data_IF_377987575390
#
_entry.id   IF_377987575390
#
_cell.length_a   1.000
_cell.length_b   1.000
_cell.length_c   1.000
_cell.angle_alpha   90.00
_cell.angle_beta   90.00
_cell.angle_gamma   90.00
#
_symmetry.space_group_name_H-M   'P 1'
#
loop_
_entity.id
_entity.type
_entity.pdbx_description
1 polymer ?
#
# COMPACT_ATOMS: atom_id res chain seq x y z
N UNK A 1 -14.22 -1.29 -2.16
CA UNK A 1 -14.74 0.22 -1.89
C UNK A 1 -13.64 0.85 -0.82
N UNK A 2 -12.93 1.93 -1.43
CA UNK A 2 -12.15 2.17 0.19
C UNK A 2 -12.27 3.05 1.18
N UNK A 3 -12.59 2.85 1.92
CA UNK A 3 -12.72 3.88 2.90
C UNK A 3 -12.02 4.35 4.18
N UNK A 4 -11.63 5.92 4.17
CA UNK A 4 -10.81 6.16 5.23
C UNK A 4 -10.64 5.46 6.64
N UNK A 5 -9.37 5.14 7.30
CA UNK A 5 -9.29 4.31 8.38
C UNK A 5 -8.97 5.14 9.26
N UNK A 6 -8.35 6.55 9.30
CA UNK A 6 -7.97 7.51 10.24
C UNK A 6 -8.75 6.91 11.32
N UNK A 7 -10.06 7.53 11.42
CA UNK A 7 -10.83 7.32 12.20
C UNK A 7 -11.17 6.61 13.31
N UNK A 8 -10.39 5.37 12.70
CA UNK A 8 -10.32 3.72 13.08
C UNK A 8 -9.47 3.19 13.79
N UNK A 9 -8.27 3.85 13.85
CA UNK A 9 -7.02 3.02 14.45
C UNK A 9 -7.25 3.11 15.37
N UNK A 10 -6.66 1.80 15.83
CA UNK A 10 -6.54 1.70 17.29
C UNK A 10 -8.13 0.40 17.62
N UNK A 11 -8.69 0.69 16.57
CA UNK A 11 -10.30 -0.93 16.98
C UNK A 11 -9.45 -2.10 16.41
N UNK A 12 -9.94 -3.02 17.02
CA UNK A 12 -9.38 -4.70 16.75
C UNK A 12 -8.69 -4.81 15.46
N UNK A 13 -9.98 -4.43 14.20
CA UNK A 13 -10.09 -4.79 12.89
C UNK A 13 -8.54 -4.41 12.26
N UNK A 14 -8.58 -2.82 12.33
CA UNK A 14 -7.59 -2.10 11.66
C UNK A 14 -5.95 -2.73 12.53
N UNK A 15 -6.26 -2.61 13.84
CA UNK A 15 -4.82 -3.23 14.41
C UNK A 15 -4.60 -4.64 13.81
N UNK A 16 -6.22 -5.41 13.28
CA UNK A 16 -5.32 -7.06 13.21
C UNK A 16 -4.67 -6.85 11.39
N UNK A 17 -5.07 -6.35 10.79
CA UNK A 17 -4.43 -6.06 9.54
C UNK A 17 -3.25 -5.20 9.40
N UNK A 18 -3.48 -4.44 10.20
CA UNK A 18 -1.94 -3.98 10.80
C UNK A 18 -0.23 -4.89 11.09
N UNK A 19 -1.30 -5.51 11.67
CA UNK A 19 0.05 -6.41 12.03
C UNK A 19 0.35 -7.17 11.20
N UNK A 20 -0.21 -7.92 9.64
CA UNK A 20 -0.04 -8.11 8.41
C UNK A 20 0.73 -7.31 7.82
N UNK A 21 0.76 -6.55 7.84
CA UNK A 21 1.33 -5.55 7.46
C UNK A 21 3.06 -5.36 7.61
N UNK A 22 2.86 -5.34 9.42
CA UNK A 22 4.23 -5.22 9.98
C UNK A 22 4.40 -6.50 10.70
N UNK A 23 4.59 -7.45 9.76
CA UNK A 23 4.45 -8.67 10.10
C UNK A 23 5.79 -9.09 11.25
N UNK A 24 7.34 -8.25 10.26
CA UNK A 24 9.06 -8.84 10.94
C UNK A 24 9.41 -8.09 11.85
N UNK A 25 8.24 -7.25 12.83
CA UNK A 25 8.37 -6.54 13.72
C UNK A 25 7.24 -6.42 14.44
N UNK A 26 6.76 -7.05 15.44
CA UNK A 26 5.93 -7.16 16.41
C UNK A 26 5.40 -5.92 17.21
N UNK A 27 6.77 -4.83 17.71
CA UNK A 27 6.73 -3.63 18.31
C UNK A 27 6.55 -2.45 17.24
N UNK A 28 6.30 -3.23 16.20
CA UNK A 28 5.80 -1.95 15.21
C UNK A 28 4.45 -1.30 14.66
N UNK A 29 3.69 -1.91 15.15
CA UNK A 29 2.17 -2.02 15.36
C UNK A 29 1.85 -0.84 15.77
N UNK A 30 2.06 -0.38 17.23
CA UNK A 30 2.13 0.68 17.91
C UNK A 30 2.58 1.97 17.36
N UNK A 31 3.69 1.87 16.70
CA UNK A 31 4.81 2.68 16.26
C UNK A 31 4.02 3.22 14.76
N UNK A 32 3.39 2.13 13.52
CA UNK A 32 3.15 2.51 12.36
C UNK A 32 1.42 3.00 12.91
N UNK A 33 1.17 2.72 13.63
CA UNK A 33 -0.41 3.64 14.24
C UNK A 33 -0.21 4.72 14.55
N UNK A 34 0.91 5.04 15.37
CA UNK A 34 0.94 6.40 15.66
C UNK A 34 1.31 7.35 14.72
N UNK A 35 1.91 7.10 13.75
CA UNK A 35 2.70 7.55 12.17
C UNK A 35 1.63 7.98 11.27
N UNK A 36 0.70 6.91 10.92
CA UNK A 36 -0.34 7.02 10.54
C UNK A 36 -1.48 8.18 11.14
N UNK A 37 -1.86 8.43 12.46
CA UNK A 37 -2.66 8.88 13.79
C UNK A 37 -1.99 10.27 13.42
N UNK A 38 -0.93 10.54 13.65
CA UNK A 38 -0.31 11.70 13.45
C UNK A 38 0.11 12.72 12.20
N UNK A 39 0.58 11.75 11.31
CA UNK A 39 1.19 12.54 10.07
C UNK A 39 0.23 12.67 9.26
N UNK A 40 0.15 13.96 8.93
CA UNK A 40 -1.28 14.83 7.71
C UNK A 40 -0.95 13.91 6.38
N UNK A 41 0.21 13.92 6.09
CA UNK A 41 0.90 13.38 4.77
C UNK A 41 0.51 11.87 4.55
N UNK A 42 0.12 10.94 5.89
CA UNK A 42 0.34 9.59 5.41
C UNK A 42 -1.74 9.29 5.54
N UNK A 43 -1.48 8.63 4.71
CA UNK A 43 -3.14 7.92 4.65
C UNK A 43 -3.46 6.29 4.79
N UNK A 44 -4.58 6.33 5.18
CA UNK A 44 -4.74 4.76 5.32
C UNK A 44 -6.33 4.60 5.30
N UNK A 45 -6.09 3.62 4.19
CA UNK A 45 -7.62 3.70 3.96
C UNK A 45 -7.97 2.12 3.62
N UNK A 46 -9.13 1.63 4.03
CA UNK A 46 -9.59 0.30 3.86
C UNK A 46 -10.42 -0.41 2.91
N UNK A 47 -10.48 -1.75 2.50
CA UNK A 47 -10.81 -2.28 1.69
C UNK A 47 -12.50 -2.68 2.29
N UNK A 48 -13.62 -2.49 2.05
CA UNK A 48 -14.48 -2.68 2.99
C UNK A 48 -15.72 -3.80 1.89
N UNK A 49 -16.32 -4.99 2.39
CA UNK A 49 -17.18 -5.46 1.74
C UNK A 49 -18.31 -6.17 2.81
N UNK A 50 -19.52 -5.46 2.23
CA UNK A 50 -20.55 -6.12 3.48
C UNK A 50 -20.28 -5.50 4.66
N UNK A 51 -20.04 -5.06 5.25
CA UNK A 51 -19.52 -4.38 6.51
C UNK A 51 -18.45 -4.40 7.42
N UNK A 52 -17.82 -5.67 6.43
CA UNK A 52 -16.79 -6.23 6.97
C UNK A 52 -15.08 -5.76 6.36
N UNK A 53 -14.13 -5.23 7.12
CA UNK A 53 -12.63 -4.33 6.62
C UNK A 53 -11.99 -6.19 6.46
N UNK A 54 -11.86 -6.02 5.10
CA UNK A 54 -10.50 -7.00 4.33
C UNK A 54 -9.87 -6.66 4.08
N UNK A 55 -8.96 -5.59 4.19
CA UNK A 55 -7.67 -5.52 3.38
C UNK A 55 -7.57 -3.98 3.86
N UNK A 56 -6.17 -2.88 3.69
CA UNK A 56 -5.83 -1.99 3.85
C UNK A 56 -4.58 -1.46 3.30
N UNK A 57 -4.57 -0.24 2.69
CA UNK A 57 -3.47 0.58 2.21
C UNK A 57 -3.29 1.27 2.68
N UNK A 58 -2.22 1.58 3.08
CA UNK A 58 -1.31 3.23 3.43
C UNK A 58 -0.42 3.68 2.64
N UNK A 59 -0.22 4.69 2.61
CA UNK A 59 0.49 5.52 1.23
C UNK A 59 0.49 7.13 2.01
N UNK A 60 1.37 7.33 1.29
CA UNK A 60 1.97 9.13 1.38
C UNK A 60 1.74 9.91 -0.20
N UNK A 61 1.42 10.90 -0.22
CA UNK A 61 0.68 11.89 -1.24
C UNK A 61 2.34 12.75 -1.39
N UNK A 62 2.89 12.92 -2.25
CA UNK A 62 4.25 13.15 -2.30
C UNK A 62 4.25 14.56 -3.40
N UNK A 63 5.02 15.71 -3.12
CA UNK A 63 4.71 17.08 -3.78
C UNK A 63 5.06 16.76 -5.22
N UNK A 64 5.64 15.77 -5.71
CA UNK A 64 5.97 16.13 -6.99
C UNK A 64 4.28 15.18 -8.00
N UNK A 65 3.29 14.74 -6.94
CA UNK A 65 2.30 13.95 -7.70
C UNK A 65 2.35 12.65 -7.28
N UNK A 66 3.59 12.21 -6.74
CA UNK A 66 3.52 10.42 -6.74
C UNK A 66 3.02 10.19 -5.26
N UNK A 67 2.14 9.09 -5.48
CA UNK A 67 2.03 8.04 -4.18
C UNK A 67 2.96 6.97 -3.70
N UNK A 68 3.17 7.21 -2.64
CA UNK A 68 4.15 5.93 -1.78
C UNK A 68 3.19 5.18 -1.25
N UNK A 69 3.21 4.33 -1.51
CA UNK A 69 2.61 2.90 -0.94
C UNK A 69 4.04 2.63 0.19
N UNK A 70 3.24 2.36 1.48
CA UNK A 70 3.87 2.33 2.72
C UNK A 70 3.51 0.86 3.30
N UNK A 71 2.20 0.54 3.24
CA UNK A 71 1.73 -0.64 3.42
C UNK A 71 0.69 -1.21 2.91
N UNK A 72 0.11 -2.24 2.53
CA UNK A 72 -0.50 -3.47 2.09
C UNK A 72 -0.61 -4.17 2.85
N UNK A 73 -2.14 -4.98 2.59
CA UNK A 73 -2.37 -6.14 3.58
C UNK A 73 -4.00 -6.24 3.40
N UNK A 74 -4.37 -7.55 3.53
CA UNK A 74 -5.28 -8.38 2.96
C UNK A 74 -5.30 -9.57 4.10
N UNK A 75 -5.99 -9.65 4.72
CA UNK A 75 -7.13 -10.61 5.64
C UNK A 75 -6.08 -12.01 4.77
N UNK A 76 -6.13 -13.30 5.88
CA UNK A 76 -5.27 -14.50 5.00
C UNK A 76 -6.47 -15.43 4.68
N UNK A 77 -7.57 -15.39 5.06
CA UNK A 77 -8.77 -16.00 4.28
C UNK A 77 -9.42 -15.49 2.97
N UNK A 78 -9.18 -14.07 2.90
CA UNK A 78 -9.20 -13.36 1.87
C UNK A 78 -8.33 -13.08 0.63
N UNK A 79 -7.16 -13.37 0.84
CA UNK A 79 -6.14 -13.74 -0.29
C UNK A 79 -6.43 -13.98 -1.85
N UNK A 80 -6.04 -14.04 -2.30
CA UNK A 80 -6.16 -14.59 -3.71
C UNK A 80 -7.67 -14.32 -4.27
N UNK A 81 -8.44 -13.40 -3.91
CA UNK A 81 -9.08 -13.00 -4.63
C UNK A 81 -9.69 -11.49 -5.13
N UNK A 82 -8.42 -11.28 -5.57
CA UNK A 82 -8.17 -9.73 -6.13
C UNK A 82 -8.41 -8.38 -5.15
N UNK A 83 -8.53 -8.41 -4.00
CA UNK A 83 -8.66 -7.29 -3.00
C UNK A 83 -7.68 -6.62 -3.13
N UNK A 84 -6.33 -6.92 -3.14
CA UNK A 84 -4.98 -5.72 -3.09
C UNK A 84 -4.88 -5.51 -4.36
N UNK A 85 -5.17 -5.90 -5.40
CA UNK A 85 -5.20 -5.53 -6.90
C UNK A 85 -6.31 -4.51 -7.43
N UNK A 86 -7.37 -4.83 -6.52
CA UNK A 86 -8.83 -3.84 -6.53
C UNK A 86 -8.64 -2.42 -5.54
N UNK A 87 -7.76 -3.01 -4.71
CA UNK A 87 -7.14 -1.45 -3.90
C UNK A 87 -6.28 -0.50 -4.99
N UNK A 88 -5.30 -1.10 -5.54
CA UNK A 88 -4.22 -0.76 -6.39
C UNK A 88 -5.08 0.14 -7.52
N UNK A 89 -6.00 -0.31 -7.79
CA UNK A 89 -6.46 -0.41 -9.14
C UNK A 89 -7.07 0.89 -9.05
N UNK A 90 -8.22 1.04 -7.78
CA UNK A 90 -8.60 2.43 -6.75
C UNK A 90 -8.02 3.70 -6.90
N UNK A 91 -6.98 3.48 -6.06
CA UNK A 91 -6.25 4.20 -5.66
C UNK A 91 -5.72 5.41 -7.19
N UNK A 92 -5.09 4.40 -8.31
CA UNK A 92 -5.46 4.72 -9.70
C UNK A 92 -5.92 5.66 -10.33
N UNK A 93 -7.61 5.24 -10.24
CA UNK A 93 -8.48 5.88 -10.34
C UNK A 93 -9.07 6.94 -9.45
N UNK A 94 -9.14 6.61 -8.35
CA UNK A 94 -9.35 7.98 -7.46
C UNK A 94 -8.26 9.25 -7.24
N UNK A 95 -6.94 9.05 -7.11
CA UNK A 95 -6.11 9.56 -7.28
C UNK A 95 -5.26 10.43 -8.45
N UNK A 96 -5.20 9.56 -8.70
CA UNK A 96 -4.76 9.61 -10.51
C UNK A 96 -3.18 10.62 -9.83
N UNK A 97 -2.62 9.52 -9.49
CA UNK A 97 -1.37 9.42 -9.47
C UNK A 97 0.04 9.92 -11.01
N UNK A 98 0.72 10.87 -10.64
CA UNK A 98 1.68 10.40 -11.39
C UNK A 98 2.56 9.46 -11.94
N UNK A 99 2.61 8.68 -10.53
CA UNK A 99 3.63 7.73 -9.97
C UNK A 99 3.20 7.24 -9.18
N UNK A 100 2.61 5.57 -9.09
CA UNK A 100 2.51 4.81 -7.82
C UNK A 100 4.13 4.23 -7.10
N UNK A 101 4.61 4.15 -6.29
CA UNK A 101 5.83 3.69 -6.19
C UNK A 101 5.28 2.70 -4.48
N UNK A 102 6.54 1.84 -4.93
CA UNK A 102 6.30 0.55 -3.71
C UNK A 102 7.73 0.18 -3.74
N UNK A 103 8.02 -0.04 -2.49
CA UNK A 103 9.93 -0.58 -2.05
C UNK A 103 9.31 -1.58 -1.25
N UNK A 104 10.10 -3.12 -1.54
CA UNK A 104 9.94 -4.41 -0.89
C UNK A 104 11.24 -4.58 -0.89
N UNK A 105 11.76 -5.97 -0.13
CA UNK A 105 13.05 -6.78 0.10
C UNK A 105 12.14 -8.05 0.03
N UNK A 106 11.31 -8.10 -0.47
CA UNK A 106 10.28 -9.64 -0.66
C UNK A 106 9.97 -10.03 -2.30
N UNK A 107 10.66 -10.80 -2.46
CA UNK A 107 10.63 -11.20 -4.26
C UNK A 107 9.13 -11.34 -4.62
N UNK A 108 8.04 -12.05 -3.49
CA UNK A 108 7.02 -12.26 -3.73
C UNK A 108 6.01 -11.49 -3.73
N UNK A 109 6.24 -10.31 -2.97
CA UNK A 109 5.58 -8.86 -3.26
C UNK A 109 5.95 -8.09 -4.97
N UNK A 110 7.34 -8.14 -5.05
CA UNK A 110 7.88 -7.49 -6.18
C UNK A 110 7.02 -8.58 -7.41
N UNK A 111 7.23 -9.82 -7.28
CA UNK A 111 5.73 -10.37 -8.52
C UNK A 111 4.67 -9.88 -8.49
N UNK A 112 4.22 -9.47 -7.70
CA UNK A 112 2.60 -9.26 -7.70
C UNK A 112 2.36 -7.74 -7.93
N UNK A 113 3.48 -6.59 -7.82
CA UNK A 113 3.01 -5.21 -8.43
C UNK A 113 4.03 -5.50 -10.02
N UNK A 114 4.72 -6.77 -10.57
CA UNK A 114 5.11 -6.86 -11.54
C UNK A 114 4.09 -7.21 -12.36
N UNK A 115 3.38 -8.31 -12.03
CA UNK A 115 2.08 -8.52 -12.64
C UNK A 115 0.64 -7.76 -12.79
N UNK A 116 1.18 -5.95 -11.94
CA UNK A 116 0.28 -5.36 -11.98
C UNK A 116 0.53 -4.49 -13.19
N UNK A 117 2.26 -4.64 -13.93
CA UNK A 117 2.45 -3.61 -14.71
C UNK A 117 3.38 -2.30 -14.52
N UNK A 118 3.97 -2.73 -13.11
CA UNK A 118 4.93 -2.02 -12.77
C UNK A 118 6.54 -2.72 -13.00
N UNK A 119 7.09 -1.85 -13.26
CA UNK A 119 8.85 -1.70 -13.78
C UNK A 119 9.11 -2.41 -12.24
N UNK A 120 10.06 -2.84 -12.19
CA UNK A 120 10.85 -3.25 -11.17
C UNK A 120 11.91 -3.38 -11.06
N UNK A 121 13.15 -2.27 -10.22
CA UNK A 121 14.46 -2.76 -10.18
C UNK A 121 14.88 -2.32 -8.94
N UNK A 122 16.37 -3.00 -8.81
CA UNK A 122 17.20 -2.77 -8.01
C UNK A 122 17.77 -1.67 -7.09
N UNK A 123 17.39 -1.53 -5.66
CA UNK A 123 18.38 -0.40 -5.11
C UNK A 123 19.31 -0.91 -4.36
N UNK A 124 20.21 -2.21 -4.56
CA UNK A 124 20.94 -2.69 -4.46
C UNK A 124 20.99 -3.20 -2.80
N UNK A 125 22.27 -3.71 -2.35
CA UNK A 125 21.87 -4.07 -0.82
C UNK A 125 21.99 -3.21 0.49
N UNK A 126 21.66 -3.68 1.21
CA UNK A 126 22.15 -2.43 2.37
C UNK A 126 22.75 -3.49 3.45
N UNK A 127 23.40 -3.27 4.51
CA UNK A 127 24.32 -3.42 5.14
C UNK A 127 24.33 -4.47 5.65
N UNK A 128 23.31 -5.32 5.80
CA UNK A 128 22.82 -7.06 6.02
C UNK A 128 22.69 -7.63 4.68
N UNK A 129 23.21 -7.29 3.97
CA UNK A 129 23.17 -7.56 2.38
C UNK A 129 22.08 -8.32 1.66
N UNK A 130 21.17 -7.08 2.52
CA UNK A 130 19.02 -7.35 1.14
C UNK A 130 18.87 -6.38 0.32
N UNK A 131 18.69 -6.97 -0.64
CA UNK A 131 17.89 -6.13 -1.22
C UNK A 131 16.53 -5.20 -1.34
N UNK A 132 16.60 -4.28 -1.56
CA UNK A 132 15.68 -3.55 -1.60
C UNK A 132 15.26 -3.33 -3.45
N UNK A 133 13.76 -3.79 -3.95
CA UNK A 133 13.58 -3.80 -5.24
C UNK A 133 12.45 -2.50 -4.59
N UNK A 134 12.63 -1.54 -5.78
CA UNK A 134 11.60 -0.62 -6.27
C UNK A 134 10.85 -0.84 -7.05
N UNK A 135 9.48 -0.80 -6.82
CA UNK A 135 8.24 -1.17 -7.96
C UNK A 135 7.62 0.51 -8.14
N UNK A 136 7.49 1.19 -9.63
CA UNK A 136 6.94 1.87 -10.06
C UNK A 136 6.10 2.11 -11.29
N UNK A 137 5.14 2.41 -11.28
CA UNK A 137 3.62 2.89 -12.13
C UNK A 137 3.55 3.69 -12.32
N UNK A 138 4.03 4.15 -13.89
CA UNK A 138 4.01 5.40 -14.29
C UNK A 138 2.16 5.30 -15.34
N UNK A 139 1.64 6.23 -14.53
CA UNK A 139 0.37 6.57 -14.88
C UNK A 139 0.28 7.42 -16.25
N UNK A 140 0.53 7.06 -17.52
CA UNK A 140 0.35 7.84 -18.51
C UNK A 140 -1.29 8.57 -18.49
N UNK A 141 -0.75 10.20 -19.17
CA UNK A 141 -1.98 11.00 -18.96
C UNK A 141 -2.76 10.68 -20.39
N UNK A 142 -3.94 10.27 -20.37
CA UNK A 142 -4.63 10.21 -21.70
C UNK A 142 -4.52 11.69 -22.02
N UNK A 143 -3.86 12.45 -23.09
CA UNK A 143 -4.31 13.29 -23.56
C UNK A 143 -5.86 13.48 -24.15
N UNK A 144 -6.77 14.33 -23.92
CA UNK A 144 -7.78 14.81 -24.81
C UNK A 144 -7.14 15.14 -25.68
N UNK A 145 -7.31 14.22 -26.80
CA UNK A 145 -7.60 14.88 -28.08
C UNK A 145 -8.68 15.06 -28.65
N UNK A 146 -8.98 16.69 -28.58
CA UNK A 146 -9.98 17.18 -29.12
C UNK A 146 -9.77 17.56 -31.08
#
# INVERSE_FOLDING_TARGET
MLIDLKPLIGTPEVNELLTYAVIDDPNALQQTSSEYSEQAGLKLYGWEEEELLLGLVGFEETEDGSLDIRHIAVLPENRGKGYARGMILELLTTRQPRYLVAETEDEIAADFYRSLGFMVYSLGENAAGIETLRCVYEVEEIEDEE
#
